data_IF_185410959734
#
_entry.id   IF_185410959734
#
_cell.length_a   1.000
_cell.length_b   1.000
_cell.length_c   1.000
_cell.angle_alpha   90.00
_cell.angle_beta   90.00
_cell.angle_gamma   90.00
#
_symmetry.space_group_name_H-M   'P 1'
#
loop_
_entity.id
_entity.type
_entity.pdbx_description
1 polymer ?
#
# COMPACT_ATOMS: atom_id res chain seq x y z
N UNK A 1 -2.62 -35.10 -10.65
CA UNK A 1 -0.71 -34.79 -10.23
C UNK A 1 -0.42 -33.30 -11.87
N UNK A 2 -0.79 -32.61 -11.46
CA UNK A 2 -0.42 -31.22 -12.34
C UNK A 2 1.39 -31.26 -12.28
N UNK A 3 1.72 -31.47 -13.31
CA UNK A 3 2.83 -31.09 -13.75
C UNK A 3 3.13 -30.02 -13.61
N UNK A 4 3.76 -29.51 -12.90
CA UNK A 4 4.83 -28.09 -12.09
C UNK A 4 5.74 -27.87 -13.88
N UNK A 5 5.28 -27.30 -15.00
CA UNK A 5 5.90 -26.72 -16.12
C UNK A 5 6.69 -25.23 -15.81
N UNK A 6 8.15 -25.85 -14.46
CA UNK A 6 8.98 -24.55 -15.05
C UNK A 6 9.83 -25.29 -16.01
N UNK A 7 9.95 -23.72 -16.60
CA UNK A 7 10.57 -24.25 -17.94
C UNK A 7 11.68 -23.65 -17.93
N UNK A 8 12.46 -24.34 -17.96
CA UNK A 8 13.77 -24.05 -18.05
C UNK A 8 14.50 -22.96 -18.54
N UNK A 9 13.94 -23.13 -20.02
CA UNK A 9 14.21 -21.52 -20.73
C UNK A 9 13.52 -20.15 -20.13
N UNK A 10 12.29 -20.27 -18.78
CA UNK A 10 12.02 -19.30 -18.09
C UNK A 10 13.33 -18.90 -17.38
N UNK A 11 13.84 -19.60 -16.67
CA UNK A 11 15.08 -19.53 -15.46
C UNK A 11 16.36 -19.40 -16.31
N UNK A 12 16.53 -19.46 -17.64
CA UNK A 12 17.96 -19.43 -18.54
C UNK A 12 18.16 -17.96 -18.70
N UNK A 13 16.33 -17.50 -19.11
CA UNK A 13 16.07 -15.96 -19.47
C UNK A 13 16.13 -15.06 -18.54
N UNK A 14 15.81 -15.16 -17.12
CA UNK A 14 15.83 -14.95 -15.90
C UNK A 14 17.42 -14.76 -15.41
N UNK A 15 18.16 -15.46 -15.42
CA UNK A 15 19.71 -15.51 -15.73
C UNK A 15 20.70 -14.64 -16.74
N UNK A 16 20.16 -14.33 -18.11
CA UNK A 16 20.72 -13.63 -19.18
C UNK A 16 20.00 -12.56 -18.82
N UNK A 17 19.04 -11.73 -18.42
CA UNK A 17 18.69 -10.86 -18.20
C UNK A 17 19.17 -10.13 -17.49
N UNK A 18 19.84 -10.57 -16.48
CA UNK A 18 20.85 -9.98 -15.02
C UNK A 18 21.53 -9.14 -15.38
N UNK A 19 22.16 -9.55 -16.35
CA UNK A 19 23.93 -8.74 -16.43
C UNK A 19 24.08 -7.67 -17.48
N UNK A 20 22.78 -7.20 -17.67
CA UNK A 20 21.99 -5.57 -18.05
C UNK A 20 22.71 -5.04 -16.69
N UNK A 21 23.91 -3.65 -16.47
CA UNK A 21 24.10 -2.96 -15.82
C UNK A 21 23.43 -2.33 -15.01
N UNK A 22 22.79 -2.12 -14.22
CA UNK A 22 21.48 -1.38 -13.39
C UNK A 22 22.05 -0.20 -13.45
N UNK A 23 21.70 0.72 -13.58
CA UNK A 23 21.90 2.84 -13.24
C UNK A 23 21.12 2.82 -12.28
N UNK A 24 21.78 2.95 -11.07
CA UNK A 24 21.57 3.58 -10.06
C UNK A 24 21.13 4.57 -9.89
N UNK A 25 20.18 5.72 -10.13
CA UNK A 25 20.06 7.21 -10.03
C UNK A 25 21.05 8.04 -8.51
N UNK A 26 21.80 9.18 -8.70
CA UNK A 26 22.54 9.52 -7.63
C UNK A 26 21.67 9.91 -6.25
N UNK A 27 20.61 10.04 -6.34
CA UNK A 27 19.07 10.04 -5.05
C UNK A 27 18.93 8.50 -4.81
N UNK A 28 18.68 7.24 -5.37
CA UNK A 28 18.38 6.23 -5.06
C UNK A 28 20.15 5.61 -4.06
N UNK A 29 21.31 6.14 -4.97
CA UNK A 29 22.58 5.56 -4.45
C UNK A 29 22.60 6.19 -3.05
N UNK A 30 22.26 7.63 -2.92
CA UNK A 30 22.71 8.36 -1.10
C UNK A 30 21.59 7.30 -0.71
N UNK A 31 20.33 7.07 -0.79
CA UNK A 31 19.49 6.16 0.21
C UNK A 31 20.06 5.13 0.65
N UNK A 32 20.67 4.24 -0.11
CA UNK A 32 21.27 3.02 0.18
C UNK A 32 22.41 3.64 1.42
N UNK A 33 23.56 4.73 1.00
CA UNK A 33 24.48 4.56 1.70
C UNK A 33 23.93 5.17 3.29
N UNK A 34 22.94 5.87 3.41
CA UNK A 34 22.64 6.44 4.55
C UNK A 34 22.68 5.12 5.47
N UNK A 35 22.51 4.07 4.87
CA UNK A 35 22.60 2.32 5.81
C UNK A 35 23.65 1.33 5.59
N UNK A 36 25.01 2.06 5.24
CA UNK A 36 26.07 1.12 4.41
C UNK A 36 26.89 0.79 6.28
N UNK A 37 26.28 1.40 7.33
CA UNK A 37 27.15 0.40 8.33
C UNK A 37 26.17 -0.34 9.49
N UNK A 38 24.86 -0.13 8.85
CA UNK A 38 23.80 -1.59 9.04
C UNK A 38 23.97 -2.71 8.45
N UNK A 39 24.41 -3.43 8.63
CA UNK A 39 24.62 -4.51 7.48
C UNK A 39 23.64 -5.15 7.12
N UNK A 40 22.44 -5.10 8.03
CA UNK A 40 20.77 -6.25 7.94
C UNK A 40 19.90 -4.88 6.80
N UNK A 41 20.28 -3.71 7.18
CA UNK A 41 19.08 -2.72 6.71
C UNK A 41 19.67 -2.77 5.38
N UNK A 42 21.08 -2.11 5.20
CA UNK A 42 21.99 -2.14 4.02
C UNK A 42 21.68 -3.16 3.16
N UNK A 43 21.78 -4.41 3.29
CA UNK A 43 21.71 -5.54 2.62
C UNK A 43 19.95 -5.52 2.12
N UNK A 44 18.73 -5.24 2.67
CA UNK A 44 17.66 -5.26 2.31
C UNK A 44 17.43 -3.82 1.46
N UNK A 45 18.31 -2.51 1.71
CA UNK A 45 18.05 -1.64 1.00
C UNK A 45 18.33 -1.53 -0.52
N UNK A 46 19.75 -2.12 -0.57
CA UNK A 46 20.38 -2.57 -1.68
C UNK A 46 19.79 -3.26 -2.55
N UNK A 47 18.71 -4.04 -2.12
CA UNK A 47 18.12 -5.36 -2.84
C UNK A 47 17.00 -4.71 -3.33
N UNK A 48 15.82 -3.73 -2.18
CA UNK A 48 15.19 -3.33 -2.75
C UNK A 48 15.86 -1.86 -3.89
N UNK A 49 16.42 -1.02 -3.49
CA UNK A 49 17.03 -0.31 -4.60
C UNK A 49 17.29 -0.83 -5.90
N UNK A 50 18.24 -2.15 -6.00
CA UNK A 50 18.20 -2.68 -7.62
C UNK A 50 17.01 -3.00 -8.38
N UNK A 51 16.01 -3.87 -7.17
CA UNK A 51 14.79 -4.38 -8.07
C UNK A 51 13.98 -2.90 -8.71
N UNK A 52 14.04 -1.93 -7.80
CA UNK A 52 13.16 -0.97 -8.17
C UNK A 52 13.74 -0.29 -9.00
N UNK A 53 15.09 -0.23 -10.01
CA UNK A 53 15.53 0.48 -11.18
C UNK A 53 15.78 -0.29 -12.32
N UNK A 54 14.99 -1.54 -11.75
CA UNK A 54 15.15 -2.88 -12.73
C UNK A 54 14.46 -2.40 -13.77
N UNK A 55 14.75 -2.98 -15.51
CA UNK A 55 14.28 -2.43 -16.61
C UNK A 55 13.02 -3.25 -16.54
N UNK A 56 12.74 -4.43 -15.89
CA UNK A 56 12.09 -5.32 -15.71
C UNK A 56 11.32 -5.30 -14.20
N UNK A 57 10.32 -4.46 -13.85
CA UNK A 57 10.49 -4.12 -12.19
C UNK A 57 9.55 -5.79 -11.93
N UNK A 58 10.25 -6.11 -10.92
CA UNK A 58 9.28 -7.36 -10.19
C UNK A 58 8.58 -6.67 -9.02
N UNK A 59 7.25 -6.08 -9.34
CA UNK A 59 6.53 -5.25 -8.28
C UNK A 59 6.25 -5.87 -7.13
N UNK A 60 5.94 -7.05 -7.05
CA UNK A 60 5.61 -8.15 -5.63
C UNK A 60 6.83 -7.64 -4.60
N UNK A 61 7.76 -7.98 -4.93
CA UNK A 61 9.28 -7.82 -4.68
C UNK A 61 9.34 -6.62 -4.06
N UNK A 62 9.63 -5.74 -5.13
CA UNK A 62 9.55 -4.10 -4.38
C UNK A 62 7.92 -3.49 -3.46
N UNK A 63 7.10 -4.35 -3.77
CA UNK A 63 6.08 -3.85 -2.76
C UNK A 63 6.18 -4.54 -1.32
N UNK A 64 7.10 -5.56 -1.16
CA UNK A 64 7.37 -6.23 -0.18
C UNK A 64 8.69 -5.94 0.35
N UNK A 65 9.68 -5.31 -0.11
CA UNK A 65 11.19 -4.85 0.40
C UNK A 65 10.76 -3.46 1.13
N UNK A 66 9.79 -2.85 0.08
CA UNK A 66 9.49 -1.23 0.79
C UNK A 66 8.32 -1.31 2.20
N UNK A 67 7.15 -2.43 2.49
CA UNK A 67 6.83 -2.66 3.45
C UNK A 67 7.84 -3.31 4.60
N UNK A 68 9.14 -3.94 4.47
CA UNK A 68 9.76 -4.03 5.02
C UNK A 68 10.43 -2.74 5.33
N UNK A 69 10.65 -1.63 4.84
CA UNK A 69 11.61 -0.88 5.30
C UNK A 69 10.45 0.05 6.18
N UNK A 70 9.42 0.31 5.56
CA UNK A 70 8.37 0.97 5.91
C UNK A 70 7.99 0.61 7.38
N UNK A 71 8.24 -0.35 8.11
CA UNK A 71 7.63 -1.26 8.91
C UNK A 71 8.71 -1.93 10.12
N UNK A 72 9.49 -1.99 9.55
CA UNK A 72 10.75 -3.10 10.21
C UNK A 72 11.88 -2.79 10.28
N UNK A 73 12.38 -1.58 9.56
CA UNK A 73 13.50 -1.07 9.24
C UNK A 73 13.37 0.65 9.37
N UNK A 74 11.88 0.72 9.36
CA UNK A 74 12.20 2.31 10.17
C UNK A 74 12.55 3.26 11.23
N UNK A 75 12.63 2.17 12.16
CA UNK A 75 13.77 2.86 13.71
C UNK A 75 14.75 3.44 13.47
N UNK A 76 15.36 2.68 12.22
CA UNK A 76 17.07 3.06 11.57
C UNK A 76 16.78 4.49 10.57
N UNK A 77 16.07 4.85 10.07
CA UNK A 77 15.77 5.72 9.19
C UNK A 77 15.56 6.84 9.93
N UNK A 78 14.61 6.73 11.15
CA UNK A 78 14.48 7.54 11.90
C UNK A 78 15.05 7.71 13.26
N UNK A 79 16.84 7.20 13.07
CA UNK A 79 17.52 7.65 14.26
C UNK A 79 18.83 8.59 13.82
N UNK A 80 19.02 8.53 12.45
CA UNK A 80 19.92 9.23 11.71
C UNK A 80 19.79 10.51 11.19
N UNK A 81 20.58 11.48 11.48
CA UNK A 81 20.94 12.72 10.78
C UNK A 81 19.48 13.64 9.80
N UNK A 82 19.64 12.69 8.85
CA UNK A 82 18.73 13.24 7.28
C UNK A 82 17.49 12.32 7.45
N UNK A 83 17.04 12.12 9.14
CA UNK A 83 15.79 11.17 8.61
C UNK A 83 14.43 12.18 7.96
N UNK A 84 14.56 13.25 8.34
CA UNK A 84 13.30 13.87 7.54
C UNK A 84 13.72 13.44 5.75
N UNK A 85 14.60 13.77 5.44
CA UNK A 85 15.10 13.63 4.06
C UNK A 85 14.50 12.32 3.42
N UNK A 86 15.32 11.15 3.83
CA UNK A 86 15.02 9.99 4.02
C UNK A 86 13.19 9.31 4.35
N UNK A 87 12.57 10.38 5.07
CA UNK A 87 11.15 9.96 5.15
C UNK A 87 10.50 10.59 3.57
N UNK A 88 11.16 11.52 3.51
CA UNK A 88 10.59 12.44 2.17
C UNK A 88 10.81 11.52 0.90
N UNK A 89 11.73 10.97 0.86
CA UNK A 89 12.82 9.45 -0.16
C UNK A 89 11.74 8.78 -0.34
N UNK A 90 11.08 8.05 1.24
CA UNK A 90 9.79 7.32 1.11
C UNK A 90 8.98 7.69 0.17
N UNK A 91 8.19 8.60 0.83
CA UNK A 91 7.12 9.41 -0.10
C UNK A 91 6.96 9.50 -1.17
N UNK A 92 8.34 9.48 -2.08
CA UNK A 92 8.60 9.99 -3.13
C UNK A 92 8.09 8.32 -3.99
N UNK A 93 8.92 7.65 -3.57
CA UNK A 93 8.80 6.16 -3.84
C UNK A 93 6.81 5.55 -3.71
N UNK A 94 6.53 5.99 -2.71
CA UNK A 94 4.95 5.63 -2.58
C UNK A 94 4.61 6.30 -3.93
N UNK A 95 4.84 7.86 -3.99
CA UNK A 95 4.20 8.25 -4.95
C UNK A 95 4.57 8.21 -6.74
N UNK A 96 5.67 7.53 -6.70
CA UNK A 96 6.52 6.76 -8.20
C UNK A 96 5.69 5.97 -8.38
N UNK A 97 5.55 4.68 -7.68
CA UNK A 97 4.96 3.62 -7.46
C UNK A 97 3.08 3.58 -7.82
N UNK A 98 2.58 4.65 -7.25
CA UNK A 98 1.08 4.87 -7.72
C UNK A 98 0.45 5.38 -8.95
N UNK A 99 2.04 6.17 -9.85
CA UNK A 99 1.43 6.10 -11.26
C UNK A 99 2.03 5.39 -11.87
N UNK A 100 3.00 4.07 -11.49
CA UNK A 100 3.13 2.64 -12.25
C UNK A 100 2.02 1.78 -12.06
N UNK A 101 2.02 1.34 -13.47
CA UNK A 101 1.02 0.29 -13.99
C UNK A 101 1.25 -1.12 -13.22
N UNK A 102 0.58 -1.00 -11.64
CA UNK A 102 0.25 -1.64 -11.29
C UNK A 102 -1.06 -2.67 -11.43
N UNK A 103 -0.48 -3.90 -10.91
CA UNK A 103 -2.18 -4.72 -10.86
C UNK A 103 -3.06 -4.42 -9.49
N UNK A 104 -4.03 -4.39 -9.45
CA UNK A 104 -5.15 -4.30 -8.64
C UNK A 104 -4.87 -4.62 -6.91
N UNK A 105 -4.37 -6.05 -7.24
CA UNK A 105 -3.68 -6.73 -5.99
C UNK A 105 -2.27 -5.94 -5.33
N UNK A 106 -1.38 -5.30 -5.99
CA UNK A 106 -0.65 -4.64 -5.94
C UNK A 106 -0.75 -3.26 -5.49
N UNK A 107 -1.63 -2.51 -6.36
CA UNK A 107 -2.29 -1.23 -5.88
C UNK A 107 -2.82 -0.92 -4.63
N UNK A 108 -3.37 -2.13 -4.08
CA UNK A 108 -4.39 -2.50 -2.44
C UNK A 108 -2.89 -2.96 -1.73
N UNK A 109 -1.36 -3.67 -1.92
CA UNK A 109 -0.96 -3.55 -1.09
C UNK A 109 0.20 -2.33 -1.05
N UNK A 110 -0.04 -1.42 -2.00
CA UNK A 110 0.66 0.10 -1.90
C UNK A 110 -0.18 0.59 -0.70
N UNK A 111 -0.97 0.74 -1.20
CA UNK A 111 -2.30 1.74 -0.32
C UNK A 111 -2.09 0.99 0.84
N UNK A 112 -2.02 -0.11 1.47
CA UNK A 112 -2.26 -0.80 2.57
C UNK A 112 -0.76 -0.08 3.28
N UNK A 113 0.26 -0.94 2.81
CA UNK A 113 1.53 -0.32 3.15
C UNK A 113 1.68 1.23 3.63
N UNK A 114 0.80 2.40 2.70
CA UNK A 114 1.11 3.82 2.49
C UNK A 114 0.46 4.18 4.19
N UNK A 115 -1.12 3.58 4.56
CA UNK A 115 -1.74 3.21 6.05
C UNK A 115 -0.37 3.09 6.85
N UNK A 116 0.08 1.96 7.00
CA UNK A 116 0.55 1.52 7.78
C UNK A 116 1.91 2.25 8.38
N UNK A 117 2.22 2.61 7.00
CA UNK A 117 3.88 3.30 7.28
C UNK A 117 3.21 4.66 8.51
N UNK A 118 2.03 4.81 7.52
CA UNK A 118 2.48 7.03 8.51
C UNK A 118 1.54 6.55 10.10
N UNK A 119 1.02 5.10 10.32
CA UNK A 119 0.86 4.89 11.77
C UNK A 119 1.75 4.63 12.65
N UNK A 120 2.91 4.17 12.14
CA UNK A 120 3.80 3.22 12.13
C UNK A 120 4.65 4.54 12.67
N UNK A 121 4.72 5.30 11.43
CA UNK A 121 5.88 6.51 11.98
C UNK A 121 5.14 7.49 12.96
N UNK A 122 4.38 7.76 13.47
CA UNK A 122 3.32 8.40 14.51
C UNK A 122 3.77 7.54 15.85
N UNK A 123 3.79 6.40 15.72
CA UNK A 123 3.81 5.76 16.73
C UNK A 123 5.49 5.48 17.31
N UNK A 124 6.00 5.57 16.40
CA UNK A 124 7.70 5.23 17.32
C UNK A 124 8.70 6.72 16.86
N UNK A 125 8.40 7.42 16.08
CA UNK A 125 8.98 8.64 15.43
C UNK A 125 8.26 10.25 16.19
N UNK A 126 9.17 11.24 15.03
CA UNK A 126 8.31 12.35 15.22
C UNK A 126 8.24 13.34 14.04
N UNK A 127 7.82 12.67 13.32
CA UNK A 127 7.75 13.38 11.90
C UNK A 127 7.39 14.81 11.50
N UNK A 128 7.91 15.72 10.60
CA UNK A 128 7.56 17.07 10.45
C UNK A 128 6.18 16.68 9.50
N UNK A 129 5.20 17.93 10.04
CA UNK A 129 4.02 18.44 9.64
C UNK A 129 4.27 17.85 7.84
N UNK A 130 5.21 17.87 7.56
CA UNK A 130 5.08 18.45 6.09
C UNK A 130 5.66 17.08 5.39
N UNK A 131 5.95 15.96 6.43
CA UNK A 131 6.43 14.50 5.40
C UNK A 131 4.63 14.03 5.60
N UNK A 132 3.98 14.64 6.85
CA UNK A 132 2.68 13.62 7.26
C UNK A 132 1.65 14.57 6.10
N UNK A 133 1.93 15.84 5.79
CA UNK A 133 0.95 16.41 4.85
C UNK A 133 1.21 15.90 3.66
N UNK A 134 2.96 15.36 3.01
CA UNK A 134 2.59 14.51 1.57
C UNK A 134 2.18 13.21 1.50
N UNK A 135 2.26 12.63 2.43
CA UNK A 135 1.26 10.87 3.18
C UNK A 135 0.04 11.12 3.01
N UNK A 136 -0.66 12.16 3.71
CA UNK A 136 -2.21 12.47 3.94
C UNK A 136 -2.33 13.16 2.17
N UNK A 137 -1.86 13.84 1.40
CA UNK A 137 -1.69 14.06 -0.27
C UNK A 137 -2.22 12.74 -0.65
N UNK A 138 -0.98 11.84 -0.90
CA UNK A 138 -0.96 10.81 -1.49
C UNK A 138 -1.86 9.95 -1.18
N UNK A 139 -2.75 9.78 0.05
CA UNK A 139 -4.37 8.91 0.06
C UNK A 139 -4.97 9.73 -0.76
N UNK A 140 -4.94 10.65 -0.25
CA UNK A 140 -6.48 11.66 -0.43
C UNK A 140 -6.73 11.38 -2.55
N UNK A 141 -5.17 11.54 -2.91
CA UNK A 141 -5.46 11.40 -4.67
C UNK A 141 -5.51 9.97 -4.88
N UNK A 142 -4.63 8.88 -4.07
CA UNK A 142 -4.90 7.46 -4.55
C UNK A 142 -6.87 7.42 -4.32
N UNK A 143 -7.22 7.70 -3.32
CA UNK A 143 -8.65 7.77 -3.00
C UNK A 143 -9.80 8.32 -4.25
N UNK A 144 -9.11 9.31 -4.92
CA UNK A 144 -9.90 9.99 -6.09
C UNK A 144 -9.34 9.00 -7.52
N UNK A 145 -8.36 8.75 -7.33
CA UNK A 145 -7.67 7.74 -8.89
C UNK A 145 -8.06 6.32 -8.79
N UNK A 146 -8.25 5.84 -7.89
CA UNK A 146 -8.30 4.49 -7.56
C UNK A 146 -9.85 4.06 -6.52
N UNK A 147 -11.07 4.97 -6.77
CA UNK A 147 -11.82 4.65 -5.25
C UNK A 147 -11.97 3.18 -4.91
N UNK A 148 -12.31 2.28 -6.29
CA UNK A 148 -12.62 0.73 -5.61
C UNK A 148 -12.13 1.12 -4.72
N UNK A 149 -10.76 0.28 -4.71
CA UNK A 149 -9.49 -0.23 -3.64
C UNK A 149 -10.32 0.17 -2.42
N UNK A 150 -9.96 1.66 -2.16
CA UNK A 150 -10.35 2.68 -1.36
C UNK A 150 -11.29 2.28 -0.56
N UNK A 151 -12.47 2.32 -1.06
CA UNK A 151 -13.98 2.13 -0.73
C UNK A 151 -13.70 0.66 0.01
N UNK A 152 -13.58 -0.32 -0.59
CA UNK A 152 -12.82 -1.72 -0.07
C UNK A 152 -12.42 -2.04 1.30
N UNK A 153 -11.77 -1.03 1.11
CA UNK A 153 -10.75 -0.80 2.43
C UNK A 153 -10.88 0.73 3.38
N UNK A 154 -12.03 1.02 2.97
CA UNK A 154 -12.50 1.93 4.01
C UNK A 154 -12.32 2.15 5.46
N UNK A 155 -12.04 0.86 6.00
CA UNK A 155 -11.94 0.50 7.71
C UNK A 155 -10.18 1.12 7.49
N UNK A 156 -9.42 1.11 6.76
CA UNK A 156 -7.81 1.79 7.15
C UNK A 156 -7.68 2.86 7.54
N UNK A 157 -9.04 3.62 7.31
CA UNK A 157 -9.05 5.32 7.52
C UNK A 157 -9.14 5.47 9.08
N UNK A 158 -9.95 4.25 9.55
CA UNK A 158 -10.20 4.76 11.20
C UNK A 158 -9.04 3.90 11.94
N UNK A 159 -8.73 2.99 11.65
CA UNK A 159 -7.52 1.74 11.72
C UNK A 159 -6.31 3.00 12.14
N UNK A 160 -6.04 3.14 10.62
CA UNK A 160 -4.87 3.47 10.69
C UNK A 160 -4.00 5.23 10.80
N UNK A 161 -5.19 6.28 11.03
CA UNK A 161 -5.41 7.74 10.43
C UNK A 161 -5.56 8.18 11.57
N UNK A 162 -6.28 7.32 12.81
CA UNK A 162 -6.44 7.85 14.49
C UNK A 162 -5.13 9.01 14.56
N UNK A 163 -4.31 8.41 15.04
CA UNK A 163 -3.08 9.54 15.09
C UNK A 163 -2.90 10.25 14.34
N UNK A 164 -2.96 10.38 12.87
CA UNK A 164 -3.20 11.73 11.89
C UNK A 164 -4.24 12.66 12.75
N UNK A 165 -5.36 12.29 12.76
CA UNK A 165 -6.51 13.46 13.46
C UNK A 165 -6.37 13.41 14.78
N UNK A 166 -5.57 13.08 15.82
CA UNK A 166 -5.01 13.56 16.89
C UNK A 166 -4.46 14.91 17.08
N UNK A 167 -3.73 14.74 15.87
CA UNK A 167 -2.71 16.34 15.53
C UNK A 167 -3.74 17.24 15.23
N UNK A 168 -4.16 18.64 15.53
CA UNK A 168 -5.04 19.54 15.52
C UNK A 168 -4.99 20.68 14.00
N UNK A 169 -3.69 19.85 13.25
CA UNK A 169 -3.58 21.01 11.58
C UNK A 169 -3.73 19.67 11.33
N UNK A 170 -4.47 18.02 11.15
CA UNK A 170 -5.19 17.39 9.69
C UNK A 170 -6.14 16.84 10.53
N UNK A 171 -6.62 17.41 12.22
CA UNK A 171 -7.80 16.41 12.46
C UNK A 171 -8.98 16.46 11.44
N UNK A 172 -9.16 18.19 10.92
CA UNK A 172 -10.61 18.30 10.23
C UNK A 172 -10.75 17.25 8.89
N UNK A 173 -9.57 17.39 7.97
CA UNK A 173 -9.26 16.82 7.02
C UNK A 173 -8.89 15.32 7.20
N UNK A 174 -8.53 14.81 8.20
CA UNK A 174 -8.44 13.31 8.07
C UNK A 174 -10.04 12.96 8.46
N UNK A 175 -10.75 13.40 9.62
CA UNK A 175 -12.26 13.48 9.89
C UNK A 175 -12.78 13.58 8.76
N UNK A 176 -13.38 14.36 7.70
CA UNK A 176 -13.50 14.09 6.59
C UNK A 176 -13.31 12.94 5.67
N UNK A 177 -12.28 13.00 5.38
CA UNK A 177 -11.85 11.70 4.41
C UNK A 177 -12.04 10.52 5.04
N UNK A 178 -12.43 9.99 6.09
CA UNK A 178 -12.86 9.17 6.80
C UNK A 178 -13.91 9.08 6.12
N UNK A 179 -15.12 10.38 6.52
CA UNK A 179 -16.84 10.01 6.70
C UNK A 179 -16.88 10.00 5.24
N UNK A 180 -15.93 10.58 3.83
CA UNK A 180 -16.01 10.59 2.59
C UNK A 180 -16.69 8.93 2.10
N UNK A 181 -15.32 8.20 2.63
CA UNK A 181 -14.82 6.94 2.24
C UNK A 181 -16.34 5.78 2.89
N UNK A 182 -16.39 6.15 4.09
CA UNK A 182 -17.32 5.65 4.73
C UNK A 182 -18.78 5.74 4.25
N UNK A 183 -19.12 7.09 3.62
CA UNK A 183 -20.48 6.87 3.16
C UNK A 183 -20.02 6.28 1.65
N UNK A 184 -19.31 6.21 0.91
CA UNK A 184 -18.98 5.48 -0.35
C UNK A 184 -19.19 4.37 -0.08
N UNK A 185 -18.63 3.71 1.09
CA UNK A 185 -18.88 1.90 1.60
C UNK A 185 -20.34 1.46 1.62
N UNK A 186 -21.08 2.72 2.20
CA UNK A 186 -22.14 2.66 2.44
C UNK A 186 -23.34 2.36 1.04
N UNK A 187 -23.09 3.33 0.45
CA UNK A 187 -23.68 3.53 -1.60
C UNK A 187 -23.29 2.24 -1.97
N UNK A 188 -21.49 1.96 -2.27
CA UNK A 188 -21.42 0.84 -2.65
C UNK A 188 -22.21 -0.42 -1.94
N UNK A 189 -22.12 -1.02 -1.18
CA UNK A 189 -22.81 -2.47 -0.39
C UNK A 189 -24.08 -1.93 -0.48
N UNK A 190 -24.93 -1.05 -0.51
CA UNK A 190 -26.95 -0.39 -0.43
C UNK A 190 -26.85 -1.23 -2.26
N UNK A 191 -25.88 -0.94 -2.97
CA UNK A 191 -25.60 -0.66 -4.41
C UNK A 191 -25.56 -1.93 -5.08
N UNK A 192 -24.37 -3.02 -4.97
CA UNK A 192 -24.13 -3.93 -5.20
C UNK A 192 -24.32 -5.47 -4.69
N UNK A 193 -24.52 -5.11 -3.38
CA UNK A 193 -24.85 -6.48 -2.70
C UNK A 193 -26.23 -7.71 -3.17
N UNK A 194 -26.96 -7.30 -3.67
CA UNK A 194 -28.19 -7.34 -4.30
C UNK A 194 -28.53 -8.61 -3.75
N UNK A 195 -28.19 -9.17 -2.48
CA UNK A 195 -28.95 -10.07 -1.84
C UNK A 195 -29.74 -10.61 -1.65
N UNK A 196 -31.16 -10.11 -2.27
CA UNK A 196 -32.41 -10.63 -2.45
C UNK A 196 -31.93 -11.61 -3.95
N UNK A 197 -31.56 -11.46 -5.00
CA UNK A 197 -31.30 -11.89 -6.49
C UNK A 197 -30.39 -12.98 -5.89
N UNK A 198 -29.26 -12.77 -5.65
CA UNK A 198 -28.35 -14.13 -5.01
C UNK A 198 -28.96 -15.10 -4.59
N UNK A 199 -29.84 -14.81 -3.22
CA UNK A 199 -30.75 -16.00 -2.59
C UNK A 199 -31.76 -16.50 -3.70
N UNK A 200 -32.63 -15.83 -4.31
CA UNK A 200 -33.33 -16.33 -5.35
C UNK A 200 -32.48 -17.29 -6.14
N UNK A 201 -31.03 -16.97 -7.07
CA UNK A 201 -30.65 -17.47 -7.64
C UNK A 201 -29.45 -18.99 -6.64
N UNK A 202 -29.73 -19.39 -5.22
CA UNK A 202 -29.10 -20.28 -4.67
C UNK A 202 -30.35 -21.04 -3.59
N UNK A 203 -31.67 -20.46 -3.98
CA UNK A 203 -32.73 -20.92 -3.06
C UNK A 203 -32.83 -22.11 -2.72
N UNK A 204 -32.46 -23.17 -3.70
CA UNK A 204 -32.33 -24.32 -3.58
C UNK A 204 -31.18 -25.26 -2.70
N UNK A 205 -29.83 -24.31 -2.10
CA UNK A 205 -29.70 -24.70 -1.02
C UNK A 205 -29.98 -24.38 0.42
N UNK A 206 -30.98 -23.98 0.57
CA UNK A 206 -31.09 -23.73 1.79
C UNK A 206 -32.46 -24.59 2.09
N UNK A 207 -32.92 -24.91 3.26
CA UNK A 207 -33.61 -25.90 3.92
C UNK A 207 -35.07 -24.75 4.26
N UNK A 208 -35.13 -23.73 4.39
CA UNK A 208 -35.60 -22.97 4.79
C UNK A 208 -36.15 -21.41 3.94
N UNK A 209 -37.30 -20.81 3.84
CA UNK A 209 -37.66 -19.63 3.24
C UNK A 209 -37.04 -18.30 3.98
N UNK A 210 -35.94 -17.46 3.46
CA UNK A 210 -35.26 -16.79 4.43
C UNK A 210 -35.96 -15.08 3.57
N UNK A 211 -36.56 -14.97 2.18
CA UNK A 211 -36.45 -14.08 1.81
C UNK A 211 -37.43 -12.98 2.95
N UNK A 212 -38.29 -12.76 3.71
CA UNK A 212 -38.45 -11.80 4.19
C UNK A 212 -37.95 -11.60 5.07
N UNK A 213 -37.13 -12.26 5.89
CA UNK A 213 -35.73 -11.76 6.40
C UNK A 213 -34.68 -10.87 6.01
N UNK A 214 -34.48 -11.20 4.29
CA UNK A 214 -33.85 -10.51 3.78
C UNK A 214 -33.91 -9.39 3.19
N UNK A 215 -35.41 -8.94 3.37
CA UNK A 215 -35.75 -7.35 3.16
C UNK A 215 -35.69 -6.69 4.33
N UNK A 216 -35.18 -7.07 5.39
CA UNK A 216 -34.65 -6.49 6.26
C UNK A 216 -33.23 -5.78 6.71
N UNK A 217 -32.80 -6.53 5.61
CA UNK A 217 -31.30 -6.31 5.13
C UNK A 217 -30.82 -5.39 4.30
N UNK A 218 -31.55 -5.65 2.87
CA UNK A 218 -31.65 -5.02 1.73
C UNK A 218 -32.79 -4.24 1.20
N UNK A 219 -32.68 -2.73 1.01
CA UNK A 219 -33.52 -2.20 0.36
C UNK A 219 -33.80 -2.36 -1.04
#
# INVERSE_FOLDING_TARGET
MERNFRSKALEANLVETRHEEIQIPTKHQWFIDLSAECWGVNKRTVEFIKEYNHRYVNYEYVLEDLHNICLTDLWFYLSIPESEEALFFLTEIFEELSQAKLSPRNNERLMTTLFKFVDKLLKVGRPSPKVIRKIVALITKGMQEQEEIYVRNGGYFKTYLSRVAAIPEFRDEIIDLTRIILLKGVDFWENTARAEEWFASKKKLFQKDYEAKLRLIGR
#
